data_IF_551501689391
#
_entry.id   IF_551501689391
#
_cell.length_a   1.000
_cell.length_b   1.000
_cell.length_c   1.000
_cell.angle_alpha   90.00
_cell.angle_beta   90.00
_cell.angle_gamma   90.00
#
_symmetry.space_group_name_H-M   'P 1'
#
loop_
_entity.id
_entity.type
_entity.pdbx_description
1 polymer ?
#
# COMPACT_ATOMS: atom_id res chain seq x y z
N UNK A 1 -14.94 8.67 -50.86
CA UNK A 1 -15.23 7.65 -50.67
C UNK A 1 -16.45 7.71 -49.23
N UNK A 2 -17.46 7.61 -49.22
CA UNK A 2 -18.60 7.83 -47.91
C UNK A 2 -18.88 6.87 -46.74
N UNK A 3 -18.84 6.97 -46.05
CA UNK A 3 -18.49 5.59 -45.26
C UNK A 3 -19.87 5.28 -45.51
N UNK A 4 -19.88 4.18 -45.04
CA UNK A 4 -21.89 3.45 -44.59
C UNK A 4 -22.19 3.27 -43.46
N UNK A 5 -23.26 3.78 -42.70
CA UNK A 5 -23.38 3.89 -41.39
C UNK A 5 -24.52 2.71 -41.28
N UNK A 6 -23.69 1.75 -40.11
CA UNK A 6 -23.21 1.03 -39.89
C UNK A 6 -22.04 -0.18 -40.21
N UNK A 7 -21.49 0.51 -41.19
CA UNK A 7 -19.94 -0.42 -41.07
C UNK A 7 -19.31 0.57 -41.37
N UNK A 8 -18.22 -0.19 -39.76
CA UNK A 8 -17.12 0.71 -38.89
C UNK A 8 -15.89 0.37 -40.23
N UNK A 9 -15.38 1.52 -40.50
CA UNK A 9 -14.22 1.58 -41.80
C UNK A 9 -12.79 0.39 -41.10
N UNK A 10 -13.05 0.10 -39.84
CA UNK A 10 -12.00 -0.71 -38.94
C UNK A 10 -12.99 -2.06 -38.43
N UNK A 11 -13.04 -2.89 -38.79
CA UNK A 11 -13.61 -3.84 -38.23
C UNK A 11 -13.02 -4.68 -37.23
N UNK A 12 -11.68 -4.87 -37.13
CA UNK A 12 -10.85 -5.55 -36.56
C UNK A 12 -10.85 -4.56 -35.02
N UNK A 13 -11.85 -3.43 -34.72
CA UNK A 13 -11.67 -2.40 -33.72
C UNK A 13 -10.36 -1.92 -33.54
N UNK A 14 -10.28 -0.97 -31.77
CA UNK A 14 -8.87 -0.75 -31.36
C UNK A 14 -7.91 -1.94 -30.57
N UNK A 15 -7.31 -2.41 -30.72
CA UNK A 15 -6.61 -3.69 -30.53
C UNK A 15 -6.57 -3.41 -28.70
N UNK A 16 -7.09 -4.95 -28.12
CA UNK A 16 -7.31 -5.04 -26.61
C UNK A 16 -5.90 -4.57 -26.61
N UNK A 17 -5.47 -3.53 -25.18
CA UNK A 17 -3.96 -3.17 -24.72
C UNK A 17 -3.37 -2.12 -25.15
N UNK A 18 -4.04 -1.75 -26.32
CA UNK A 18 -3.83 -0.18 -26.82
C UNK A 18 -3.81 1.04 -25.67
N UNK A 19 -2.72 1.05 -25.24
CA UNK A 19 -2.15 1.94 -24.04
C UNK A 19 -2.65 3.78 -25.27
N UNK A 20 -3.22 4.74 -24.93
CA UNK A 20 -3.47 5.67 -25.97
C UNK A 20 -2.16 6.21 -26.30
N UNK A 21 -1.65 6.70 -26.96
CA UNK A 21 -0.48 6.84 -28.31
C UNK A 21 -0.33 8.29 -27.02
N UNK A 22 -1.17 9.25 -26.64
CA UNK A 22 -0.93 10.29 -26.43
C UNK A 22 -0.77 10.18 -24.61
N UNK A 23 -1.10 9.03 -23.76
CA UNK A 23 -0.92 8.85 -22.64
C UNK A 23 0.88 8.49 -22.15
N UNK A 24 0.82 7.49 -23.08
CA UNK A 24 2.72 7.11 -23.45
C UNK A 24 3.14 8.16 -24.02
N UNK A 25 3.28 9.00 -24.85
CA UNK A 25 4.23 10.43 -25.12
C UNK A 25 3.99 11.17 -24.19
N UNK A 26 3.44 11.60 -23.04
CA UNK A 26 3.27 12.53 -21.81
C UNK A 26 4.17 11.77 -21.13
N UNK A 27 4.17 10.82 -20.93
CA UNK A 27 4.97 9.93 -19.82
C UNK A 27 6.44 10.05 -20.03
N UNK A 28 6.99 9.38 -21.28
CA UNK A 28 8.18 9.73 -22.02
C UNK A 28 8.48 11.25 -21.77
N UNK A 29 7.72 12.09 -22.65
CA UNK A 29 8.14 13.69 -22.21
C UNK A 29 8.56 14.60 -20.60
N UNK A 30 7.49 13.82 -19.84
CA UNK A 30 7.95 14.03 -18.61
C UNK A 30 9.55 13.12 -18.32
N UNK A 31 9.57 12.13 -18.52
CA UNK A 31 10.68 11.42 -18.33
C UNK A 31 11.85 12.10 -18.77
N UNK A 32 11.77 12.61 -19.95
CA UNK A 32 12.83 12.99 -20.74
C UNK A 32 13.27 14.60 -19.90
N UNK A 33 12.11 15.30 -19.54
CA UNK A 33 12.61 16.49 -18.40
C UNK A 33 13.17 16.26 -17.23
N UNK A 34 12.81 15.29 -16.26
CA UNK A 34 13.28 14.54 -15.74
C UNK A 34 14.98 14.40 -15.72
N UNK A 35 15.32 13.26 -16.43
CA UNK A 35 16.27 12.74 -16.48
C UNK A 35 17.42 13.56 -17.60
N UNK A 36 16.44 14.42 -18.23
CA UNK A 36 17.76 15.88 -18.78
C UNK A 36 17.26 17.35 -17.68
N UNK A 37 17.19 16.89 -16.57
CA UNK A 37 16.96 18.24 -15.76
C UNK A 37 18.20 17.73 -14.54
N UNK A 38 18.69 16.35 -14.26
CA UNK A 38 19.51 15.95 -13.30
C UNK A 38 20.46 17.23 -13.22
N UNK A 39 21.75 16.90 -14.59
CA UNK A 39 22.29 18.16 -14.29
C UNK A 39 22.30 19.36 -13.82
N UNK A 40 21.12 19.72 -14.12
CA UNK A 40 20.47 21.54 -13.75
C UNK A 40 20.63 21.21 -12.06
N UNK A 41 19.88 20.41 -11.71
CA UNK A 41 19.54 20.13 -10.36
C UNK A 41 20.78 20.05 -9.40
N UNK A 42 21.50 19.31 -9.71
CA UNK A 42 22.95 19.34 -9.20
C UNK A 42 23.82 20.43 -8.84
N UNK A 43 23.33 21.30 -10.39
CA UNK A 43 24.21 22.30 -10.14
C UNK A 43 23.71 23.36 -8.85
N UNK A 44 22.14 23.43 -9.16
CA UNK A 44 21.16 24.26 -8.71
C UNK A 44 21.37 23.94 -7.16
N UNK A 45 21.34 22.51 -6.77
CA UNK A 45 21.68 22.32 -5.19
C UNK A 45 23.12 22.97 -5.12
N UNK A 46 24.34 23.03 -5.23
CA UNK A 46 25.58 23.51 -4.97
C UNK A 46 25.62 25.19 -4.88
N UNK A 47 24.58 25.43 -5.56
CA UNK A 47 24.17 27.32 -5.14
C UNK A 47 23.51 27.65 -4.20
N UNK A 48 22.33 26.81 -3.36
CA UNK A 48 21.33 27.26 -2.71
C UNK A 48 22.23 27.33 -1.32
N UNK A 49 21.70 28.09 0.10
CA UNK A 49 22.11 28.26 0.92
C UNK A 49 22.22 27.29 1.94
N UNK A 50 22.87 27.15 2.60
CA UNK A 50 23.13 25.94 3.65
C UNK A 50 22.37 25.04 4.02
N UNK A 51 21.01 25.66 4.43
CA UNK A 51 19.81 25.43 5.31
C UNK A 51 18.98 24.87 4.70
N UNK A 52 18.48 25.10 3.25
CA UNK A 52 18.19 24.80 2.48
C UNK A 52 18.79 23.74 1.25
N UNK A 53 19.74 23.48 1.52
CA UNK A 53 20.86 22.38 0.66
C UNK A 53 20.17 20.92 1.91
N UNK A 54 20.58 21.35 3.32
CA UNK A 54 19.93 20.41 4.43
C UNK A 54 18.43 19.89 4.06
N UNK A 55 17.92 20.87 4.20
CA UNK A 55 16.71 20.49 4.03
C UNK A 55 15.87 19.83 2.30
N UNK A 56 16.52 20.28 1.45
CA UNK A 56 16.26 19.44 -0.01
C UNK A 56 17.26 17.98 -0.01
N UNK A 57 18.05 17.97 1.01
CA UNK A 57 18.43 16.73 1.24
C UNK A 57 17.88 15.60 1.89
N UNK A 58 17.58 15.88 3.28
CA UNK A 58 16.89 15.40 4.08
C UNK A 58 15.63 15.02 3.09
N UNK A 59 14.94 15.70 2.70
CA UNK A 59 13.29 15.68 1.40
C UNK A 59 13.53 14.64 0.54
N UNK A 60 14.91 14.49 0.20
CA UNK A 60 15.39 12.98 -0.96
C UNK A 60 15.51 11.79 -0.18
N UNK A 61 16.45 11.72 1.26
CA UNK A 61 16.40 10.91 2.26
C UNK A 61 15.51 10.02 2.36
N UNK A 62 13.98 10.22 1.85
CA UNK A 62 12.53 10.08 1.87
C UNK A 62 12.38 8.99 1.15
N UNK A 63 12.69 9.32 0.10
CA UNK A 63 12.60 8.65 -1.40
C UNK A 63 13.77 7.14 -1.48
N UNK A 64 14.80 7.30 -0.93
CA UNK A 64 16.63 6.63 -0.88
C UNK A 64 16.12 5.51 0.24
N UNK A 65 15.85 5.95 1.07
CA UNK A 65 15.46 5.36 2.50
C UNK A 65 13.72 4.17 2.38
N UNK A 66 13.77 3.20 2.49
CA UNK A 66 12.39 2.32 2.87
C UNK A 66 11.53 3.52 3.33
N UNK A 67 10.40 4.01 3.59
CA UNK A 67 9.82 4.51 4.21
C UNK A 67 9.16 3.27 5.40
N UNK A 68 9.60 3.28 6.18
CA UNK A 68 8.75 2.78 7.94
C UNK A 68 7.31 2.76 6.92
N UNK A 69 6.69 1.94 6.70
CA UNK A 69 5.50 2.01 6.53
C UNK A 69 4.76 1.42 7.73
N UNK A 70 4.13 3.25 8.21
CA UNK A 70 2.94 3.09 9.62
C UNK A 70 2.30 1.86 8.57
N UNK A 71 2.27 0.75 9.40
CA UNK A 71 1.68 -0.62 9.73
C UNK A 71 -0.09 -0.16 9.33
N UNK A 72 -0.59 -0.48 8.18
CA UNK A 72 -2.42 0.00 8.67
C UNK A 72 -2.53 -0.65 9.67
N UNK A 73 -3.95 -0.20 10.48
CA UNK A 73 -4.72 -0.86 11.43
C UNK A 73 -5.02 -2.75 11.10
N UNK A 74 -5.44 -2.85 9.92
CA UNK A 74 -5.67 -4.36 9.42
C UNK A 74 -4.20 -4.76 9.38
N UNK A 75 -2.98 -4.22 9.32
CA UNK A 75 -1.63 -5.28 9.09
C UNK A 75 -1.51 -5.46 10.43
N UNK A 76 -1.89 -4.44 11.10
CA UNK A 76 -1.20 -4.77 12.66
C UNK A 76 -1.74 -5.95 13.29
N UNK A 77 -3.44 -5.82 12.59
CA UNK A 77 -4.28 -7.42 13.65
C UNK A 77 -3.90 -8.19 13.02
N UNK A 78 -3.47 -8.42 11.75
CA UNK A 78 -2.90 -9.88 10.93
C UNK A 78 -1.63 -10.02 11.78
N UNK A 79 -0.63 -9.04 11.64
CA UNK A 79 0.43 -9.76 12.28
C UNK A 79 0.25 -9.92 14.12
N UNK A 80 -0.69 -9.88 14.37
CA UNK A 80 -1.14 -10.05 15.88
C UNK A 80 -1.28 -11.50 15.90
N UNK A 81 -2.69 -11.76 14.68
CA UNK A 81 -3.14 -12.86 14.43
C UNK A 81 -1.71 -13.84 14.48
N UNK A 82 -1.18 -13.86 13.81
CA UNK A 82 -0.20 -14.83 12.77
C UNK A 82 0.50 -15.12 14.32
N UNK A 83 1.22 -13.93 15.22
CA UNK A 83 1.88 -14.25 16.46
C UNK A 83 1.09 -14.91 17.34
N UNK A 84 -0.40 -14.76 17.74
CA UNK A 84 -1.07 -15.73 18.39
C UNK A 84 -1.49 -17.09 17.85
N UNK A 85 -1.17 -17.45 16.52
CA UNK A 85 -1.72 -18.90 15.85
C UNK A 85 0.38 -19.56 16.35
N UNK A 86 0.84 -19.11 16.21
CA UNK A 86 2.33 -19.19 16.43
C UNK A 86 2.95 -19.86 17.95
N UNK A 87 2.14 -18.74 18.92
CA UNK A 87 1.68 -19.58 20.33
C UNK A 87 1.01 -20.56 20.40
N UNK A 88 0.03 -20.59 20.06
CA UNK A 88 -0.72 -21.70 19.97
C UNK A 88 -0.39 -23.04 19.74
N UNK A 89 0.17 -23.00 18.42
CA UNK A 89 0.97 -24.59 17.56
C UNK A 89 2.21 -24.84 18.71
N UNK A 90 3.22 -23.92 19.45
CA UNK A 90 4.12 -24.22 20.90
C UNK A 90 3.40 -24.48 21.70
N UNK A 91 2.45 -24.05 22.07
CA UNK A 91 1.59 -23.78 23.65
C UNK A 91 1.26 -25.41 23.95
N UNK A 92 1.89 -25.42 25.22
CA UNK A 92 1.89 -26.68 26.04
C UNK A 92 0.14 -27.62 26.51
N UNK A 93 -0.22 -28.64 25.56
CA UNK A 93 -1.40 -28.90 25.74
C UNK A 93 -2.25 -28.60 27.04
N UNK A 94 -1.71 -28.51 28.46
CA UNK A 94 -2.18 -27.76 30.00
C UNK A 94 -2.82 -26.58 29.62
N UNK A 95 -2.31 -25.85 28.60
CA UNK A 95 -2.02 -24.34 28.82
C UNK A 95 -3.25 -23.99 27.86
N UNK A 96 -3.10 -24.64 26.50
CA UNK A 96 -4.89 -24.65 25.46
C UNK A 96 -5.73 -25.35 26.45
N UNK A 97 -5.72 -26.84 27.37
CA UNK A 97 -6.85 -26.70 27.90
C UNK A 97 -7.75 -25.53 28.96
N UNK A 98 -6.50 -24.86 29.99
CA UNK A 98 -6.82 -23.57 30.70
C UNK A 98 -7.04 -22.40 29.77
N UNK A 99 -7.05 -22.29 28.73
CA UNK A 99 -7.19 -21.18 28.07
C UNK A 99 -8.68 -21.27 27.49
N UNK A 100 -9.01 -22.75 27.05
CA UNK A 100 -10.69 -23.20 26.91
C UNK A 100 -11.56 -22.92 28.04
N UNK A 101 -10.97 -23.76 29.50
CA UNK A 101 -12.12 -23.13 30.30
C UNK A 101 -12.22 -21.77 30.81
N UNK A 102 -11.32 -20.89 30.42
CA UNK A 102 -11.29 -19.59 30.92
C UNK A 102 -12.37 -19.05 30.00
N UNK A 103 -12.53 -19.21 28.74
CA UNK A 103 -13.37 -18.77 27.49
C UNK A 103 -14.70 -19.03 27.41
N UNK A 104 -14.97 -20.55 28.51
CA UNK A 104 -16.06 -21.06 28.46
C UNK A 104 -16.70 -20.18 30.02
N UNK A 105 -16.16 -20.45 30.61
CA UNK A 105 -16.64 -19.36 31.72
C UNK A 105 -17.03 -18.19 31.78
N UNK A 106 -15.96 -17.48 31.07
CA UNK A 106 -16.91 -16.00 30.99
C UNK A 106 -17.86 -16.08 29.91
N UNK A 107 -17.86 -16.79 28.91
CA UNK A 107 -19.23 -16.98 28.25
C UNK A 107 -20.50 -16.92 29.40
N UNK A 108 -20.12 -18.04 30.15
CA UNK A 108 -21.51 -18.71 30.61
C UNK A 108 -21.38 -17.19 31.45
N UNK A 109 -20.53 -16.73 32.33
CA UNK A 109 -21.02 -15.33 33.16
C UNK A 109 -21.61 -14.45 32.38
N UNK A 110 -21.18 -13.91 30.90
CA UNK A 110 -22.26 -12.86 30.23
C UNK A 110 -23.46 -13.14 29.56
N UNK A 111 -23.54 -14.47 29.56
CA UNK A 111 -25.34 -15.21 29.39
C UNK A 111 -25.89 -15.14 30.99
N UNK A 112 -24.84 -14.99 31.75
CA UNK A 112 -26.17 -15.06 33.11
C UNK A 112 -26.43 -13.31 33.32
N UNK A 113 -25.36 -12.84 33.09
CA UNK A 113 -25.61 -11.75 33.78
C UNK A 113 -26.64 -10.54 32.41
N UNK A 114 -26.93 -11.00 31.02
CA UNK A 114 -27.61 -10.62 30.29
C UNK A 114 -28.90 -11.71 30.09
N UNK A 115 -29.01 -12.29 31.39
CA UNK A 115 -30.32 -13.19 31.48
C UNK A 115 -31.01 -12.33 32.90
N UNK A 116 -30.35 -11.94 33.88
CA UNK A 116 -30.63 -11.09 35.41
C UNK A 116 -31.02 -9.70 34.74
N UNK A 117 -30.90 -9.03 33.56
CA UNK A 117 -31.01 -7.58 33.20
C UNK A 117 -32.10 -7.56 32.17
N UNK A 118 -33.02 -8.50 32.10
CA UNK A 118 -33.78 -8.96 31.45
C UNK A 118 -35.22 -9.19 32.38
#
# INVERSE_FOLDING_TARGET
>A
MKFEKGKSGNPKGRPKGAKGKAKSDLKTWVAEILDGGRDKFEQALKCIPPQDYIKTFMGLLNYSLPKLQSMSPNEMLDEEYKRLEELLENAPDEAIDQIVERINRLRDESRRTEAENR
#
